data_IF_701768869031
#
_entry.id   IF_701768869031
#
_cell.length_a   1.000
_cell.length_b   1.000
_cell.length_c   1.000
_cell.angle_alpha   90.00
_cell.angle_beta   90.00
_cell.angle_gamma   90.00
#
_symmetry.space_group_name_H-M   'P 1'
#
loop_
_entity.id
_entity.type
_entity.pdbx_description
1 polymer ?
#
# COMPACT_ATOMS: atom_id res chain seq x y z
N UNK A 1 5.27 -29.98 -13.78
CA UNK A 1 5.08 -30.35 -12.63
C UNK A 1 4.86 -28.59 -11.95
N UNK A 2 3.76 -28.39 -11.19
CA UNK A 2 3.58 -27.11 -10.96
C UNK A 2 4.16 -26.74 -9.56
N UNK A 3 4.91 -26.34 -9.64
CA UNK A 3 5.64 -25.73 -8.40
C UNK A 3 4.63 -25.28 -7.05
N UNK A 4 4.70 -26.02 -6.38
CA UNK A 4 3.66 -25.91 -5.57
C UNK A 4 3.66 -24.74 -4.49
N UNK A 5 3.56 -23.57 -4.90
CA UNK A 5 3.95 -22.20 -4.07
C UNK A 5 3.35 -22.36 -3.35
N UNK A 6 3.66 -22.80 -1.62
CA UNK A 6 3.47 -22.62 -0.39
C UNK A 6 3.73 -21.17 -0.24
N UNK A 7 2.25 -20.50 0.03
CA UNK A 7 2.19 -19.47 0.64
C UNK A 7 1.92 -19.12 1.86
N UNK A 8 3.34 -18.43 2.68
CA UNK A 8 2.93 -18.29 4.47
C UNK A 8 2.44 -17.07 4.60
N UNK A 9 1.33 -17.64 5.33
CA UNK A 9 0.65 -16.32 6.05
C UNK A 9 1.56 -15.02 6.53
N UNK A 10 1.93 -15.43 7.60
CA UNK A 10 3.05 -14.80 7.32
C UNK A 10 4.00 -13.47 6.70
N UNK A 11 4.06 -14.28 5.59
CA UNK A 11 5.06 -13.19 4.37
C UNK A 11 3.91 -12.16 3.94
N UNK A 12 2.81 -12.93 3.54
CA UNK A 12 1.50 -11.70 3.23
C UNK A 12 1.39 -10.97 4.13
N UNK A 13 1.41 -11.26 5.66
CA UNK A 13 1.29 -10.18 6.11
C UNK A 13 2.39 -8.99 6.52
N UNK A 14 3.69 -9.31 6.09
CA UNK A 14 4.72 -9.06 6.01
C UNK A 14 4.82 -7.81 5.11
N UNK A 15 4.49 -8.39 3.46
CA UNK A 15 4.25 -7.22 2.56
C UNK A 15 3.15 -6.56 2.83
N UNK A 16 1.96 -6.61 3.63
CA UNK A 16 1.09 -5.92 3.74
C UNK A 16 1.45 -4.62 4.21
N UNK A 17 2.16 -4.78 5.79
CA UNK A 17 3.11 -3.80 6.41
C UNK A 17 3.85 -2.90 5.83
N UNK A 18 4.86 -3.70 4.80
CA UNK A 18 5.24 -2.70 3.95
C UNK A 18 4.68 -1.78 2.80
N UNK A 19 3.22 -2.28 2.33
CA UNK A 19 2.75 -1.24 1.54
C UNK A 19 2.04 -0.07 2.51
N UNK A 20 1.81 -0.26 3.33
CA UNK A 20 1.21 0.55 4.66
C UNK A 20 2.68 1.80 4.51
N UNK A 21 3.73 0.97 4.61
CA UNK A 21 4.90 2.03 5.06
C UNK A 21 5.42 3.23 4.04
N UNK A 22 5.14 2.40 2.17
CA UNK A 22 5.76 2.99 1.18
C UNK A 22 4.18 4.14 0.89
N UNK A 23 3.07 3.60 1.20
CA UNK A 23 1.91 4.97 1.72
C UNK A 23 2.31 5.96 2.48
N UNK A 24 3.06 5.58 3.70
CA UNK A 24 3.04 6.86 4.18
C UNK A 24 4.56 7.73 3.94
N UNK A 25 5.35 7.04 3.50
CA UNK A 25 6.56 7.64 2.69
C UNK A 25 6.12 8.67 1.23
N UNK A 26 5.46 7.95 1.32
CA UNK A 26 4.47 8.89 -0.35
C UNK A 26 3.63 9.49 -0.10
N UNK A 27 3.14 9.68 1.44
CA UNK A 27 2.33 11.01 1.54
C UNK A 27 2.84 11.79 2.13
N UNK A 28 4.21 12.16 2.56
CA UNK A 28 5.29 12.57 2.79
C UNK A 28 6.34 13.50 1.80
N UNK A 29 5.89 13.10 0.80
CA UNK A 29 6.69 13.52 -0.47
C UNK A 29 5.76 14.86 -0.68
N UNK A 30 6.29 15.83 -0.87
CA UNK A 30 6.22 17.58 -1.23
C UNK A 30 6.59 17.54 -2.16
N UNK A 31 6.09 16.90 -3.23
CA UNK A 31 6.69 17.36 -4.58
C UNK A 31 5.85 18.93 -5.06
N UNK A 32 4.88 19.46 -4.33
CA UNK A 32 4.62 20.42 -4.71
C UNK A 32 4.91 21.63 -3.82
N UNK A 33 5.54 21.82 -3.14
CA UNK A 33 6.46 22.43 -2.32
C UNK A 33 7.80 22.45 -2.84
N UNK A 34 8.58 21.36 -3.30
CA UNK A 34 10.00 21.38 -4.22
C UNK A 34 9.94 21.85 -5.45
N UNK A 35 8.90 22.09 -5.96
CA UNK A 35 8.66 22.87 -7.25
C UNK A 35 7.82 23.96 -7.21
N UNK A 36 7.26 24.57 -6.50
CA UNK A 36 6.64 25.64 -6.21
C UNK A 36 7.61 26.59 -5.69
N UNK A 37 9.02 26.20 -4.78
CA UNK A 37 9.92 27.13 -4.56
C UNK A 37 10.86 27.10 -6.08
N UNK A 38 10.88 26.46 -6.90
CA UNK A 38 11.56 26.39 -7.57
C UNK A 38 10.53 27.67 -9.45
N UNK A 39 9.37 27.23 -9.03
CA UNK A 39 8.53 28.56 -9.45
C UNK A 39 8.59 29.67 -8.75
N UNK A 40 8.52 30.25 -7.36
CA UNK A 40 8.80 31.06 -7.13
C UNK A 40 10.18 31.87 -7.83
N UNK A 41 10.97 31.14 -7.81
CA UNK A 41 12.49 31.44 -7.84
C UNK A 41 12.26 32.28 -9.44
N UNK A 42 11.34 31.65 -10.17
CA UNK A 42 10.82 32.12 -11.88
C UNK A 42 10.11 33.69 -11.34
N UNK A 43 9.62 34.31 -11.15
CA UNK A 43 8.98 35.22 -10.95
C UNK A 43 7.88 35.58 -12.12
N UNK A 44 6.86 34.85 -11.71
CA UNK A 44 5.47 35.36 -12.11
C UNK A 44 5.65 35.36 -13.64
N UNK A 45 6.05 34.45 -14.43
CA UNK A 45 6.09 34.47 -15.99
C UNK A 45 4.91 33.49 -16.00
N UNK A 46 4.29 32.93 -17.39
CA UNK A 46 3.68 31.76 -17.56
C UNK A 46 4.30 30.71 -17.20
N UNK A 47 6.07 30.73 -17.22
CA UNK A 47 6.49 29.28 -17.04
C UNK A 47 6.44 29.01 -15.25
N UNK A 48 6.11 30.41 -14.40
CA UNK A 48 6.02 29.81 -12.96
C UNK A 48 4.40 29.37 -12.86
N UNK A 49 3.68 30.36 -13.23
CA UNK A 49 2.53 29.24 -13.23
C UNK A 49 2.33 27.67 -13.92
N UNK A 50 2.79 27.62 -14.95
CA UNK A 50 2.79 26.06 -15.71
C UNK A 50 3.14 25.18 -14.29
N UNK A 51 4.60 25.58 -14.02
CA UNK A 51 5.19 24.93 -13.14
C UNK A 51 4.83 24.55 -11.79
N UNK A 52 4.41 25.86 -11.11
CA UNK A 52 3.46 25.47 -9.99
C UNK A 52 1.86 24.70 -10.39
N UNK A 53 1.29 24.20 -11.44
CA UNK A 53 0.21 23.96 -11.57
C UNK A 53 1.05 22.55 -12.52
N UNK A 54 2.15 22.40 -12.93
CA UNK A 54 2.53 20.69 -12.78
C UNK A 54 2.98 20.02 -11.61
N UNK A 55 3.48 20.92 -10.49
CA UNK A 55 3.80 20.63 -9.06
C UNK A 55 2.85 19.60 -8.57
N UNK A 56 0.99 20.60 -8.40
CA UNK A 56 0.09 20.17 -7.71
C UNK A 56 -0.46 18.79 -8.86
N UNK A 57 -0.40 18.98 -10.35
CA UNK A 57 -0.74 17.54 -10.87
C UNK A 57 0.35 16.29 -10.90
N UNK A 58 1.70 16.23 -10.07
CA UNK A 58 2.18 15.66 -10.07
C UNK A 58 2.07 15.35 -7.88
N UNK A 59 1.74 16.31 -7.25
CA UNK A 59 1.71 15.61 -5.86
C UNK A 59 -0.04 14.73 -5.97
N UNK A 60 -1.13 15.23 -6.57
CA UNK A 60 -2.03 14.39 -6.83
C UNK A 60 -2.21 13.23 -7.54
N UNK A 61 -0.77 13.20 -8.56
CA UNK A 61 -0.61 11.21 -8.92
C UNK A 61 0.03 11.11 -7.64
N UNK A 62 1.19 11.22 -6.83
CA UNK A 62 1.35 10.97 -5.76
C UNK A 62 0.74 10.81 -4.55
N UNK A 63 -0.67 11.16 -4.14
CA UNK A 63 -1.38 11.08 -3.54
C UNK A 63 -2.07 9.70 -3.59
N UNK A 64 -2.85 9.90 -5.12
CA UNK A 64 -3.26 8.60 -5.71
C UNK A 64 -2.72 7.55 -5.37
N UNK A 65 -1.17 7.00 -5.60
CA UNK A 65 -0.58 5.90 -5.38
C UNK A 65 -0.61 5.13 -3.95
N UNK A 66 -0.16 6.73 -3.07
CA UNK A 66 -0.17 6.54 -1.21
C UNK A 66 -1.35 5.81 -1.10
N UNK A 67 -2.49 6.50 -1.81
CA UNK A 67 -3.95 5.59 -1.20
C UNK A 67 -4.76 4.26 -2.01
N UNK A 68 -3.82 4.29 -3.45
CA UNK A 68 -3.59 2.67 -3.97
C UNK A 68 -2.99 1.68 -2.83
N UNK A 69 -2.20 1.75 -2.49
CA UNK A 69 -1.01 1.33 -1.50
C UNK A 69 -1.55 0.82 -0.30
N UNK A 70 -2.18 1.80 0.58
CA UNK A 70 -3.33 2.06 1.38
C UNK A 70 -4.05 0.79 1.51
N UNK A 71 -4.85 0.98 0.32
CA UNK A 71 -5.83 0.05 0.25
C UNK A 71 -5.57 -1.20 0.14
N UNK A 72 -4.01 -1.40 -0.72
CA UNK A 72 -4.03 -2.87 -0.90
C UNK A 72 -3.10 -3.43 0.36
N UNK A 73 -2.53 -2.95 1.10
CA UNK A 73 -2.04 -3.25 2.39
C UNK A 73 -3.44 -3.56 3.76
N UNK A 74 -4.75 -2.60 3.17
CA UNK A 74 -5.67 -3.38 4.26
C UNK A 74 -6.52 -4.50 3.43
N UNK A 75 -6.30 -4.73 2.21
CA UNK A 75 -6.88 -6.17 1.15
C UNK A 75 -6.10 -7.20 1.90
N UNK A 76 -4.81 -7.10 2.07
CA UNK A 76 -3.86 -8.50 2.15
C UNK A 76 -3.94 -8.53 3.42
N UNK A 77 -3.95 -7.67 4.48
CA UNK A 77 -4.46 -8.00 6.09
C UNK A 77 -5.71 -8.77 6.19
N UNK A 78 -6.59 -7.92 4.95
CA UNK A 78 -8.05 -9.06 5.28
C UNK A 78 -7.97 -10.30 5.00
N UNK A 79 -7.39 -10.62 3.43
CA UNK A 79 -7.00 -11.91 3.52
C UNK A 79 -6.24 -12.78 4.41
N UNK A 80 -4.99 -12.49 5.01
CA UNK A 80 -4.55 -13.22 5.96
C UNK A 80 -5.40 -13.52 7.23
N UNK A 81 -6.05 -12.29 7.78
CA UNK A 81 -7.14 -12.80 8.20
C UNK A 81 -8.20 -13.77 8.31
N UNK A 82 -8.93 -13.72 7.06
CA UNK A 82 -9.45 -14.76 6.65
C UNK A 82 -9.30 -16.23 6.35
N UNK A 83 -7.82 -16.41 5.94
CA UNK A 83 -7.19 -17.29 6.22
C UNK A 83 -7.04 -18.03 7.03
N UNK A 84 -6.42 -17.31 8.45
CA UNK A 84 -6.27 -17.71 9.45
C UNK A 84 -8.05 -18.34 10.44
N UNK A 85 -8.85 -17.17 9.62
CA UNK A 85 -10.14 -18.00 10.34
C UNK A 85 -10.86 -19.62 9.66
N UNK A 86 -10.19 -19.86 8.77
CA UNK A 86 -10.34 -21.00 7.92
C UNK A 86 -9.87 -22.31 8.45
N UNK A 87 -8.61 -21.96 8.37
CA UNK A 87 -7.33 -22.50 9.33
C UNK A 87 -8.12 -23.12 11.00
N UNK A 88 -8.53 -21.89 11.82
CA UNK A 88 -9.11 -22.24 13.49
C UNK A 88 -10.39 -23.28 13.09
N UNK A 89 -11.03 -22.80 12.11
CA UNK A 89 -12.49 -23.76 12.06
C UNK A 89 -11.94 -24.95 11.42
N UNK A 90 -11.02 -25.07 10.69
CA UNK A 90 -10.67 -26.44 10.14
C UNK A 90 -10.13 -27.33 11.51
N UNK A 91 -9.38 -26.59 11.96
CA UNK A 91 -8.71 -27.65 13.36
C UNK A 91 -9.77 -27.79 14.72
N UNK A 92 -10.99 -26.65 14.52
CA UNK A 92 -11.89 -27.18 15.95
C UNK A 92 -12.46 -27.79 15.10
N UNK A 93 -12.95 -28.27 13.80
CA UNK A 93 -13.78 -29.38 13.45
C UNK A 93 -13.20 -31.26 12.96
N UNK A 94 -11.54 -31.20 12.69
CA UNK A 94 -10.73 -32.23 12.92
C UNK A 94 -10.95 -32.33 14.05
N UNK A 95 -10.73 -31.71 15.44
CA UNK A 95 -10.53 -31.74 16.72
C UNK A 95 -12.08 -32.69 17.36
N UNK A 96 -13.28 -32.13 16.84
CA UNK A 96 -14.48 -31.85 17.10
C UNK A 96 -15.00 -33.90 16.60
N UNK A 97 -14.18 -33.84 15.52
CA UNK A 97 -13.85 -35.18 14.82
C UNK A 97 -13.16 -36.80 15.51
N UNK A 98 -12.74 -36.31 16.70
CA UNK A 98 -11.70 -37.03 17.66
C UNK A 98 -10.59 -37.26 16.20
N UNK A 99 -10.23 -36.92 15.30
CA UNK A 99 -8.74 -37.80 14.44
C UNK A 99 -7.94 -36.58 15.31
N UNK A 100 -7.28 -37.48 16.31
CA UNK A 100 -5.83 -37.30 16.63
C UNK A 100 -4.75 -37.86 15.80
N UNK A 101 -3.91 -37.30 15.19
CA UNK A 101 -3.00 -37.98 14.48
C UNK A 101 -2.08 -38.80 15.58
#
# INVERSE_FOLDING_TARGET
MADEVTVEPGDVERAGREFWKISDDLAKLRVDSTMSDGATAMRGGDMGRGLARYAHEQQDIVNGISEELDALGTQVKRAAEAYRRAEDRSAERFRALGVNE
#
